data_IF_546308941938
#
_entry.id   IF_546308941938
#
_cell.length_a   1.000
_cell.length_b   1.000
_cell.length_c   1.000
_cell.angle_alpha   90.00
_cell.angle_beta   90.00
_cell.angle_gamma   90.00
#
_symmetry.space_group_name_H-M   'P 1'
#
loop_
_entity.id
_entity.type
_entity.pdbx_description
1 polymer ?
#
# COMPACT_ATOMS: atom_id res chain seq x y z
N UNK A 1 -3.66 -20.92 16.83
CA UNK A 1 -4.47 -20.40 16.23
C UNK A 1 -5.11 -20.56 14.76
N UNK A 2 -5.68 -20.35 14.65
CA UNK A 2 -6.55 -20.46 12.98
C UNK A 2 -6.23 -18.55 12.71
N UNK A 3 -5.39 -18.37 12.03
CA UNK A 3 -5.37 -17.04 11.50
C UNK A 3 -5.79 -16.50 10.00
N UNK A 4 -7.10 -17.01 9.43
CA UNK A 4 -7.48 -17.22 8.20
C UNK A 4 -7.44 -16.24 7.38
N UNK A 5 -6.82 -14.86 7.29
CA UNK A 5 -6.88 -13.65 7.13
C UNK A 5 -5.42 -13.44 7.00
N UNK A 6 -4.50 -14.38 7.28
CA UNK A 6 -3.16 -13.61 7.55
C UNK A 6 -2.06 -13.85 5.91
N UNK A 7 -2.99 -14.47 5.06
CA UNK A 7 -2.72 -14.08 3.62
C UNK A 7 -2.55 -12.60 3.31
N UNK A 8 -2.99 -11.69 3.80
CA UNK A 8 -3.14 -9.95 3.61
C UNK A 8 -1.85 -9.82 4.37
N UNK A 9 -0.89 -10.24 4.65
CA UNK A 9 0.36 -9.73 5.09
C UNK A 9 0.62 -8.43 5.16
N UNK A 10 0.17 -7.73 3.78
CA UNK A 10 0.65 -5.94 3.82
C UNK A 10 -0.44 -5.41 4.84
N UNK A 11 -1.80 -5.97 5.74
CA UNK A 11 -2.26 -5.24 6.78
C UNK A 11 -1.71 -4.77 7.92
N UNK A 12 -0.87 -5.99 8.77
CA UNK A 12 -1.04 -6.03 10.09
C UNK A 12 0.23 -5.38 10.22
N UNK A 13 1.15 -4.75 9.81
CA UNK A 13 2.51 -4.08 9.42
C UNK A 13 3.07 -3.18 8.51
N UNK A 14 4.08 -2.75 8.35
CA UNK A 14 4.45 -1.71 7.53
C UNK A 14 5.65 -1.27 7.68
N UNK A 15 6.71 -1.28 6.76
CA UNK A 15 8.05 -0.82 7.11
C UNK A 15 8.34 0.52 6.74
N UNK A 16 8.91 1.04 7.38
CA UNK A 16 10.06 2.03 7.67
C UNK A 16 11.38 2.05 7.04
N UNK A 17 12.05 3.08 7.25
CA UNK A 17 13.68 2.54 7.06
C UNK A 17 14.73 2.24 8.56
N UNK A 18 13.90 2.64 9.68
CA UNK A 18 14.21 2.37 11.06
C UNK A 18 13.81 1.06 10.92
N UNK A 19 13.27 0.24 10.85
CA UNK A 19 12.34 -1.26 11.26
C UNK A 19 11.15 -1.25 10.85
N UNK A 20 10.44 -2.22 11.72
CA UNK A 20 8.73 -2.72 11.22
C UNK A 20 7.95 -1.70 12.36
N UNK A 21 6.91 -1.12 11.88
CA UNK A 21 5.85 -0.34 12.72
C UNK A 21 5.28 -1.77 12.38
N UNK A 22 4.28 -1.96 13.42
CA UNK A 22 3.46 -2.77 13.84
C UNK A 22 1.83 -1.89 13.69
N UNK A 23 0.52 -2.51 12.81
CA UNK A 23 -0.24 -1.74 12.94
C UNK A 23 -1.14 -2.08 13.46
N UNK A 24 -2.60 -1.26 13.68
CA UNK A 24 -3.42 -1.85 14.48
C UNK A 24 -4.50 -2.29 13.74
N UNK A 25 -5.28 -3.29 14.12
CA UNK A 25 -5.86 -3.64 12.82
C UNK A 25 -7.49 -3.50 13.38
N UNK A 26 -8.34 -2.48 12.46
CA UNK A 26 -9.34 -2.61 13.34
C UNK A 26 -10.49 -3.48 13.69
N UNK A 27 -10.21 -4.75 12.69
CA UNK A 27 -11.29 -5.89 12.75
C UNK A 27 -10.26 -6.50 13.94
N UNK A 28 -11.14 -6.77 15.15
CA UNK A 28 -10.70 -7.50 16.66
C UNK A 28 -9.90 -8.75 16.12
N UNK A 29 -10.51 -9.55 15.35
CA UNK A 29 -10.36 -11.09 15.44
C UNK A 29 -9.28 -11.32 14.71
N UNK A 30 -8.71 -9.94 13.96
CA UNK A 30 -7.33 -9.81 13.17
C UNK A 30 -6.13 -9.81 13.51
N UNK A 31 -6.49 -9.10 15.20
CA UNK A 31 -4.94 -8.84 15.89
C UNK A 31 -4.06 -10.10 16.50
N UNK A 32 -4.51 -11.30 16.38
CA UNK A 32 -3.13 -12.33 16.14
C UNK A 32 -2.61 -12.25 15.25
N UNK A 33 -2.67 -11.62 14.26
CA UNK A 33 -1.73 -11.66 13.17
C UNK A 33 -0.25 -11.07 12.85
N UNK A 34 -0.60 -10.29 14.69
CA UNK A 34 0.94 -9.94 14.89
C UNK A 34 1.81 -10.37 15.41
N UNK A 35 1.58 -11.69 16.00
CA UNK A 35 2.42 -12.57 16.27
C UNK A 35 4.01 -13.17 15.48
N UNK A 36 2.93 -13.65 14.76
CA UNK A 36 3.93 -14.50 13.59
C UNK A 36 4.92 -13.01 13.00
N UNK A 37 3.99 -12.15 12.66
CA UNK A 37 4.70 -10.96 12.18
C UNK A 37 6.42 -10.73 13.11
N UNK A 38 5.97 -10.02 13.97
CA UNK A 38 7.09 -10.41 14.96
C UNK A 38 8.08 -10.88 14.72
N UNK A 39 7.49 -12.06 15.57
CA UNK A 39 8.76 -13.45 15.66
C UNK A 39 9.45 -13.46 14.00
N UNK A 40 8.57 -12.88 12.75
CA UNK A 40 9.15 -13.62 11.77
C UNK A 40 10.49 -11.95 11.31
N UNK A 41 10.25 -10.83 11.69
CA UNK A 41 10.82 -10.23 11.25
C UNK A 41 12.31 -10.06 12.45
N UNK A 42 11.85 -10.16 13.88
CA UNK A 42 13.05 -10.66 15.24
C UNK A 42 13.87 -11.78 14.39
N UNK A 43 13.30 -12.83 14.04
CA UNK A 43 14.09 -14.02 13.04
C UNK A 43 15.00 -13.27 11.75
N UNK A 44 14.57 -12.09 11.29
CA UNK A 44 15.31 -11.65 9.98
C UNK A 44 15.98 -10.84 10.74
N UNK A 45 16.74 -10.18 11.96
CA UNK A 45 16.97 -9.24 12.29
C UNK A 45 16.41 -7.60 12.04
N UNK A 46 14.89 -7.72 11.61
CA UNK A 46 14.19 -6.57 11.48
C UNK A 46 14.03 -5.95 12.65
N UNK A 47 14.34 -4.99 12.91
CA UNK A 47 14.40 -4.18 14.21
C UNK A 47 12.53 -3.91 14.71
N UNK A 48 12.12 -3.66 15.65
CA UNK A 48 10.87 -3.18 15.81
C UNK A 48 11.02 -1.62 15.98
N UNK A 49 10.11 -0.75 14.83
CA UNK A 49 10.45 0.83 15.47
C UNK A 49 9.62 0.78 16.39
N UNK A 50 8.15 0.72 15.92
CA UNK A 50 7.30 0.67 16.78
C UNK A 50 5.98 0.56 16.72
N UNK A 51 4.93 0.72 17.83
CA UNK A 51 3.48 -0.09 17.13
C UNK A 51 2.04 1.43 17.26
N UNK A 52 1.56 1.01 16.06
CA UNK A 52 0.15 2.02 16.14
C UNK A 52 -0.66 2.11 17.20
N UNK A 53 -1.05 3.20 18.54
CA UNK A 53 -1.74 2.97 19.58
C UNK A 53 -2.97 4.09 19.70
N UNK A 54 -2.80 4.93 18.65
CA UNK A 54 -3.73 6.29 18.50
C UNK A 54 -5.34 5.65 17.76
N UNK A 55 -4.99 4.60 17.16
CA UNK A 55 -6.16 4.42 16.96
C UNK A 55 -6.19 3.00 15.82
N UNK A 56 -6.88 2.65 14.63
CA UNK A 56 -6.75 1.36 14.05
C UNK A 56 -5.67 2.10 13.00
N UNK A 57 -4.76 1.65 12.18
CA UNK A 57 -4.01 1.77 11.17
C UNK A 57 -3.44 0.53 10.42
N UNK A 58 -3.74 -0.05 9.18
CA UNK A 58 -3.56 -0.93 8.38
C UNK A 58 -2.38 -0.77 7.25
N UNK A 59 -1.77 -1.91 7.16
CA UNK A 59 -0.47 -1.05 6.12
C UNK A 59 -1.01 -1.32 4.46
N UNK A 60 -2.29 -1.27 4.21
CA UNK A 60 -2.96 -1.12 3.05
C UNK A 60 -3.66 0.29 2.74
N UNK A 61 -2.78 1.27 3.25
CA UNK A 61 -3.17 2.79 4.24
C UNK A 61 -2.03 3.26 3.79
N UNK A 62 -0.41 2.42 3.94
CA UNK A 62 0.66 3.08 4.24
C UNK A 62 1.23 3.34 2.49
N UNK A 63 1.80 4.20 1.91
CA UNK A 63 2.36 4.08 0.58
C UNK A 63 3.90 5.03 0.63
N UNK A 64 4.87 4.34 0.36
CA UNK A 64 5.71 5.34 0.34
C UNK A 64 6.17 5.51 -0.78
N UNK A 65 5.91 6.43 -1.74
CA UNK A 65 5.81 7.15 -2.67
C UNK A 65 7.06 7.33 -3.14
N UNK A 66 8.42 7.64 -2.60
CA UNK A 66 9.71 7.76 -3.06
C UNK A 66 10.53 8.54 -1.66
N UNK A 67 11.63 7.85 -1.62
CA UNK A 67 12.55 8.55 -0.43
C UNK A 67 12.55 10.00 0.48
N UNK A 68 11.73 9.86 1.00
CA UNK A 68 11.47 11.36 2.14
C UNK A 68 10.18 11.54 1.77
N UNK A 69 9.35 10.78 0.83
CA UNK A 69 7.57 11.40 0.87
C UNK A 69 7.06 9.95 1.29
N UNK A 70 5.42 10.66 1.69
CA UNK A 70 4.49 9.40 2.26
C UNK A 70 3.37 9.86 2.16
N UNK A 71 2.56 9.03 1.53
CA UNK A 71 1.47 8.98 1.72
C UNK A 71 0.41 8.15 2.39
N UNK A 72 -0.11 8.61 3.10
CA UNK A 72 -1.01 7.95 4.04
C UNK A 72 -2.69 7.94 4.42
N UNK A 73 -3.20 6.71 3.45
CA UNK A 73 -4.84 6.70 4.25
C UNK A 73 -5.60 6.89 5.20
N UNK A 74 -6.94 7.34 4.88
CA UNK A 74 -7.51 6.95 5.96
C UNK A 74 -9.09 6.86 5.80
N UNK A 75 -10.48 5.99 5.88
CA UNK A 75 -11.62 6.74 5.70
C UNK A 75 -12.49 6.34 7.49
N UNK A 76 -11.36 5.51 8.19
CA UNK A 76 -12.60 5.96 9.10
C UNK A 76 -12.73 4.33 9.58
N UNK A 77 -13.31 3.04 9.11
CA UNK A 77 -13.17 2.21 8.97
C UNK A 77 -12.06 1.03 8.98
N UNK A 78 -11.10 1.58 8.18
CA UNK A 78 -9.66 0.07 8.67
C UNK A 78 -8.66 1.03 9.21
N UNK A 79 -8.27 2.76 8.54
CA UNK A 79 -7.59 3.54 9.36
C UNK A 79 -8.60 4.55 9.98
N UNK A 80 -8.06 4.91 10.83
CA UNK A 80 -8.62 6.13 11.51
C UNK A 80 -7.50 7.29 11.57
N UNK A 81 -8.33 8.40 11.60
CA UNK A 81 -7.59 9.86 11.20
C UNK A 81 -6.85 10.05 11.89
N UNK A 82 -6.48 9.72 13.79
CA UNK A 82 -5.67 9.93 14.60
C UNK A 82 -4.44 8.99 14.64
N UNK A 83 -4.70 7.91 13.97
CA UNK A 83 -3.54 6.57 13.80
C UNK A 83 -2.65 7.23 12.62
N UNK A 84 -3.30 7.50 11.67
CA UNK A 84 -2.61 8.09 10.56
C UNK A 84 -1.95 9.31 10.88
N UNK A 85 -2.31 10.51 12.22
CA UNK A 85 -1.57 11.59 12.35
C UNK A 85 -0.48 10.80 13.24
N UNK A 86 -0.39 9.87 14.08
CA UNK A 86 0.31 9.25 15.04
C UNK A 86 1.67 9.08 13.64
N UNK A 87 1.62 8.33 12.82
CA UNK A 87 1.86 7.54 12.18
C UNK A 87 2.78 8.89 11.39
N UNK A 88 2.11 9.91 10.57
CA UNK A 88 2.56 11.29 10.06
C UNK A 88 3.48 11.55 10.85
N UNK A 89 3.69 12.30 12.41
CA UNK A 89 4.32 12.81 13.01
C UNK A 89 5.43 11.91 13.13
N UNK A 90 5.46 10.74 13.53
CA UNK A 90 7.34 9.80 13.63
C UNK A 90 8.08 10.06 12.05
N UNK A 91 7.34 10.40 11.11
CA UNK A 91 8.05 10.25 9.99
C UNK A 91 8.52 11.65 9.64
N UNK A 92 7.78 12.79 9.71
CA UNK A 92 8.05 14.03 9.92
C UNK A 92 9.13 14.23 10.97
N UNK A 93 9.50 13.98 12.19
CA UNK A 93 10.22 13.58 13.06
C UNK A 93 11.67 13.38 12.38
N UNK A 94 11.78 12.34 11.04
CA UNK A 94 12.69 12.18 10.74
C UNK A 94 13.32 13.04 9.26
N UNK A 95 12.05 14.22 9.07
CA UNK A 95 12.68 14.79 8.02
C UNK A 95 11.28 14.10 6.98
N UNK A 96 10.81 13.61 6.69
CA UNK A 96 10.15 13.10 5.47
C UNK A 96 8.53 14.35 5.76
N UNK A 97 8.06 14.08 4.20
CA UNK A 97 6.96 14.90 4.07
C UNK A 97 6.41 13.63 3.84
N UNK A 98 4.74 14.28 4.66
CA UNK A 98 3.93 13.37 4.99
C UNK A 98 2.35 13.87 3.72
N UNK A 99 1.95 13.45 3.18
CA UNK A 99 0.47 13.46 2.61
C UNK A 99 -0.49 12.81 3.31
N UNK A 100 -1.24 13.23 3.89
CA UNK A 100 -2.62 12.82 4.54
C UNK A 100 -3.68 12.60 3.04
N UNK A 101 -4.43 11.52 2.90
CA UNK A 101 -5.23 11.08 2.04
C UNK A 101 -6.59 10.47 2.98
N UNK A 102 -7.68 11.52 2.64
CA UNK A 102 -9.05 10.77 3.18
C UNK A 102 -9.51 10.53 1.81
N UNK A 103 -10.36 9.27 2.29
CA UNK A 103 -10.93 8.24 1.16
C UNK A 103 -12.55 7.53 1.65
N UNK A 104 -13.05 7.56 0.66
CA UNK A 104 -14.58 7.14 0.86
C UNK A 104 -14.32 5.93 1.02
N UNK A 105 -15.09 5.55 2.48
CA UNK A 105 -15.25 4.48 3.09
C UNK A 105 -16.05 2.83 2.42
N UNK A 106 -16.26 3.18 1.25
CA UNK A 106 -16.37 2.28 0.08
C UNK A 106 -15.73 1.12 -0.09
N UNK A 107 -13.96 2.12 -0.32
CA UNK A 107 -12.23 1.73 -0.24
C UNK A 107 -11.83 0.70 1.04
N UNK A 108 -11.70 -0.30 0.77
CA UNK A 108 -11.32 -0.95 2.05
C UNK A 108 -9.68 -0.48 2.65
N UNK A 109 -8.93 -0.02 1.19
CA UNK A 109 -7.87 0.44 1.67
C UNK A 109 -7.68 2.04 0.33
N UNK A 110 -6.70 2.88 0.46
CA UNK A 110 -6.15 3.63 -0.50
C UNK A 110 -5.00 2.26 -1.16
N UNK A 111 -4.44 1.51 -1.25
CA UNK A 111 -4.11 0.71 -2.23
C UNK A 111 -5.34 0.29 -3.21
N UNK A 112 -6.12 0.01 -3.13
CA UNK A 112 -7.27 0.26 -3.91
C UNK A 112 -7.19 1.00 -5.01
N UNK A 113 -7.02 2.71 -5.16
CA UNK A 113 -7.45 3.73 -5.57
C UNK A 113 -6.20 3.85 -6.47
N UNK A 114 -4.80 4.02 -5.42
CA UNK A 114 -3.51 4.79 -6.20
C UNK A 114 -2.64 3.13 -5.69
N UNK A 115 -1.26 3.08 -6.24
CA UNK A 115 -0.64 2.11 -7.13
C UNK A 115 0.64 2.95 -7.12
N UNK A 116 1.90 2.60 -6.92
CA UNK A 116 2.81 2.97 -7.67
C UNK A 116 3.67 2.03 -8.50
N UNK A 117 3.94 2.12 -9.48
CA UNK A 117 4.20 1.34 -10.50
C UNK A 117 5.68 1.26 -10.86
N UNK A 118 6.28 2.64 -11.25
CA UNK A 118 7.50 2.83 -11.47
C UNK A 118 8.25 4.45 -10.16
N UNK A 119 9.31 4.54 -9.75
CA UNK A 119 9.79 5.96 -8.89
C UNK A 119 8.96 7.06 -9.35
N UNK A 120 8.76 7.28 -11.01
CA UNK A 120 8.08 8.23 -11.36
C UNK A 120 6.43 8.29 -12.28
N UNK A 121 5.72 7.08 -11.62
CA UNK A 121 5.11 6.82 -12.29
C UNK A 121 3.74 5.63 -11.34
N UNK A 122 2.63 6.57 -11.16
CA UNK A 122 1.29 5.90 -10.26
C UNK A 122 0.27 5.24 -11.17
N UNK A 123 -0.23 4.39 -11.09
CA UNK A 123 -1.88 4.66 -11.42
C UNK A 123 -2.50 4.63 -10.09
N UNK A 124 -3.71 5.32 -10.75
CA UNK A 124 -4.18 6.12 -9.86
C UNK A 124 -5.93 6.32 -10.72
N UNK A 125 -6.93 5.85 -9.81
CA UNK A 125 -8.48 6.17 -10.25
C UNK A 125 -8.71 8.08 -9.92
N UNK A 126 -8.25 8.94 -10.95
CA UNK A 126 -8.37 10.14 -11.02
C UNK A 126 -10.23 10.75 -10.68
N UNK A 127 -10.98 9.73 -10.68
CA UNK A 127 -12.60 9.98 -10.08
C UNK A 127 -12.72 10.18 -8.87
N UNK A 128 -11.79 9.29 -7.75
CA UNK A 128 -11.70 8.95 -6.57
C UNK A 128 -10.94 9.74 -5.71
N UNK A 129 -9.78 9.60 -6.00
CA UNK A 129 -8.29 10.39 -5.50
C UNK A 129 -8.59 12.20 -5.64
N UNK A 130 -8.20 12.63 -4.56
CA UNK A 130 -9.02 13.89 -4.34
C UNK A 130 -7.76 14.70 -5.35
N UNK A 131 -8.24 15.96 -5.88
CA UNK A 131 -7.19 17.09 -6.67
C UNK A 131 -6.04 17.40 -5.70
N UNK A 132 -6.16 17.20 -4.41
CA UNK A 132 -4.96 17.79 -3.57
C UNK A 132 -3.88 16.62 -3.45
N UNK A 133 -4.44 15.52 -3.26
CA UNK A 133 -3.11 14.30 -3.90
C UNK A 133 -2.97 14.04 -5.09
N UNK A 134 -3.32 14.40 -6.04
CA UNK A 134 -3.06 14.20 -7.61
C UNK A 134 -1.80 15.03 -7.61
N UNK A 135 -2.78 16.82 -7.18
CA UNK A 135 -1.47 17.52 -7.48
C UNK A 135 0.07 17.66 -6.44
N UNK A 136 0.00 16.78 -5.71
CA UNK A 136 0.51 16.84 -4.63
C UNK A 136 1.66 15.79 -5.26
N UNK A 137 1.20 14.63 -5.65
CA UNK A 137 1.93 13.62 -6.63
C UNK A 137 2.56 14.03 -7.80
N UNK A 138 1.96 14.98 -8.26
CA UNK A 138 2.66 15.73 -9.77
C UNK A 138 3.87 16.35 -9.10
N UNK A 139 3.32 17.04 -8.39
CA UNK A 139 4.51 18.04 -7.58
C UNK A 139 6.07 17.38 -6.97
N UNK A 140 5.81 16.13 -6.89
CA UNK A 140 6.90 15.53 -6.81
C UNK A 140 7.71 14.49 -7.75
N UNK A 141 6.99 15.13 -9.34
CA UNK A 141 7.42 14.27 -10.91
C UNK A 141 7.14 13.27 -10.65
N UNK A 142 5.56 12.71 -10.18
CA UNK A 142 5.20 11.67 -10.78
C UNK A 142 3.83 11.68 -11.86
N UNK A 143 4.11 10.86 -12.78
CA UNK A 143 3.06 10.63 -13.57
C UNK A 143 2.19 10.21 -13.46
N UNK A 144 0.45 10.33 -13.73
CA UNK A 144 -0.65 9.89 -13.22
C UNK A 144 -0.88 8.89 -14.06
N UNK A 145 -1.09 7.25 -14.51
CA UNK A 145 -1.93 7.03 -15.26
C UNK A 145 -2.76 6.46 -14.40
N UNK A 146 -4.54 7.10 -15.41
CA UNK A 146 -5.41 7.48 -15.08
C UNK A 146 -6.62 5.66 -15.51
N UNK A 147 -6.94 5.04 -14.62
CA UNK A 147 -7.20 4.09 -13.93
C UNK A 147 -9.21 4.11 -14.04
N UNK A 148 -9.76 4.20 -14.93
CA UNK A 148 -11.44 4.16 -14.62
C UNK A 148 -11.86 3.40 -13.94
N UNK A 149 -12.68 4.35 -12.86
CA UNK A 149 -13.73 3.56 -11.83
C UNK A 149 -14.29 2.27 -12.14
N UNK A 150 -14.72 2.04 -13.10
CA UNK A 150 -14.82 0.77 -13.30
C UNK A 150 -13.73 -0.49 -13.70
N UNK A 151 -13.16 -0.44 -13.17
CA UNK A 151 -11.80 -1.51 -13.37
C UNK A 151 -11.46 -1.55 -11.61
N UNK A 152 -11.91 -0.04 -11.00
CA UNK A 152 -10.74 -0.62 -9.57
C UNK A 152 -11.40 -1.50 -8.68
N UNK A 153 -12.84 -2.19 -9.08
CA UNK A 153 -13.62 -2.84 -8.41
C UNK A 153 -13.09 -4.39 -8.85
N UNK A 154 -12.50 -4.49 -9.85
CA UNK A 154 -11.69 -5.78 -9.83
C UNK A 154 -10.51 -5.91 -9.41
N UNK A 155 -10.09 -4.78 -8.86
CA UNK A 155 -9.03 -4.71 -7.83
C UNK A 155 -7.61 -4.34 -9.41
N UNK A 156 -8.32 -3.58 -10.04
CA UNK A 156 -7.92 -2.66 -10.99
C UNK A 156 -6.29 -2.11 -10.78
N UNK A 157 -6.19 -2.12 -9.65
CA UNK A 157 -5.04 -0.62 -9.22
C UNK A 157 -4.31 -1.78 -8.15
N UNK A 158 -4.69 -2.74 -7.56
CA UNK A 158 -4.03 -3.64 -6.52
C UNK A 158 -2.72 -4.24 -6.96
N UNK A 159 -1.54 -3.65 -6.98
CA UNK A 159 -0.72 -3.74 -7.96
C UNK A 159 0.69 -3.61 -6.65
N UNK A 160 1.48 -4.82 -7.21
CA UNK A 160 2.98 -4.63 -6.76
C UNK A 160 4.15 -3.87 -7.47
N UNK A 161 5.26 -3.05 -7.24
CA UNK A 161 6.55 -2.93 -8.17
C UNK A 161 7.50 -3.58 -7.48
N UNK A 162 7.73 -4.14 -9.03
CA UNK A 162 9.19 -5.05 -8.46
C UNK A 162 10.15 -4.16 -8.36
N UNK A 163 10.90 -3.04 -8.86
CA UNK A 163 11.22 -1.93 -9.39
C UNK A 163 11.96 -2.69 -10.76
N UNK A 164 12.97 -1.68 -11.12
CA UNK A 164 13.47 -1.80 -12.77
C UNK A 164 12.55 -1.96 -13.36
N UNK A 165 11.50 -1.46 -13.49
CA UNK A 165 10.23 -1.26 -14.85
C UNK A 165 9.24 -2.32 -14.65
N UNK A 166 9.22 -3.34 -13.29
CA UNK A 166 8.83 -4.38 -13.34
C UNK A 166 7.66 -4.04 -12.34
N UNK A 167 6.28 -5.21 -13.04
CA UNK A 167 5.45 -5.01 -12.18
C UNK A 167 4.05 -5.63 -11.94
N UNK A 168 3.87 -6.28 -10.89
CA UNK A 168 2.95 -7.57 -10.59
C UNK A 168 1.87 -7.47 -10.32
N UNK A 169 0.79 -7.93 -10.85
CA UNK A 169 -0.95 -7.17 -10.79
C UNK A 169 -1.64 -8.79 -10.83
N UNK A 170 -2.91 -8.54 -10.18
CA UNK A 170 -3.86 -9.88 -10.90
C UNK A 170 -4.41 -10.20 -12.05
N UNK A 171 -4.11 -10.54 -12.98
CA UNK A 171 -4.78 -11.10 -14.32
C UNK A 171 -6.22 -10.30 -14.66
N UNK A 172 -6.32 -10.14 -13.39
CA UNK A 172 -8.09 -9.16 -13.79
C UNK A 172 -7.96 -7.62 -13.27
N UNK A 173 -6.08 -7.11 -13.38
CA UNK A 173 -6.55 -6.05 -14.18
C UNK A 173 -5.95 -5.83 -15.36
N UNK A 174 -6.40 -6.45 -16.57
CA UNK A 174 -5.96 -6.41 -17.82
C UNK A 174 -5.62 -5.09 -18.74
N UNK A 175 -7.22 -4.12 -18.32
CA UNK A 175 -6.88 -2.93 -18.95
C UNK A 175 -5.44 -1.78 -17.78
N UNK A 176 -5.06 -2.10 -16.73
CA UNK A 176 -3.68 -1.81 -16.09
C UNK A 176 -2.54 -2.23 -17.01
N UNK A 177 -2.87 -3.76 -16.65
CA UNK A 177 -1.01 -4.37 -17.51
C UNK A 177 -1.15 -3.90 -19.25
N UNK A 178 -2.13 -3.81 -19.74
CA UNK A 178 -2.24 -3.72 -21.45
C UNK A 178 -1.31 -2.02 -21.55
N UNK A 179 -1.77 -1.25 -20.43
CA UNK A 179 -1.36 0.06 -20.55
C UNK A 179 0.04 0.18 -19.83
N UNK A 180 0.54 -0.42 -18.88
CA UNK A 180 1.92 -0.51 -18.81
C UNK A 180 2.92 -0.97 -19.56
N UNK A 181 2.46 -2.14 -20.45
CA UNK A 181 2.97 -3.02 -21.11
C UNK A 181 3.76 -2.31 -22.62
N UNK A 182 2.54 -1.12 -22.78
CA UNK A 182 2.48 -0.01 -23.70
C UNK A 182 3.19 0.91 -23.40
N UNK A 183 3.75 0.98 -22.14
CA UNK A 183 5.02 2.10 -21.55
C UNK A 183 6.18 1.23 -21.50
N UNK A 184 6.13 0.44 -21.75
CA UNK A 184 7.22 -0.36 -22.03
C UNK A 184 7.70 -1.30 -20.42
N UNK A 185 6.78 -1.08 -19.58
CA UNK A 185 6.83 -1.72 -18.04
C UNK A 185 6.96 -3.27 -18.79
N UNK A 186 7.06 -4.25 -17.76
CA UNK A 186 7.02 -5.75 -17.85
C UNK A 186 6.26 -6.14 -17.05
N UNK A 187 5.25 -6.89 -17.30
CA UNK A 187 3.81 -7.07 -16.40
C UNK A 187 4.14 -8.88 -16.16
N UNK A 188 4.02 -9.14 -14.80
CA UNK A 188 3.52 -10.29 -14.34
C UNK A 188 1.98 -10.10 -14.09
N UNK A 189 1.04 -11.11 -14.59
CA UNK A 189 -0.08 -11.12 -14.43
C UNK A 189 -0.95 -12.76 -14.25
N UNK A 190 -0.25 -13.36 -13.24
CA UNK A 190 -0.93 -14.56 -12.49
C UNK A 190 -1.96 -14.82 -12.49
N UNK A 191 -3.02 -15.78 -13.00
CA UNK A 191 -4.43 -16.25 -12.43
C UNK A 191 -4.38 -16.00 -10.89
N UNK A 192 -4.67 -15.61 -10.05
CA UNK A 192 -4.90 -15.47 -8.40
C UNK A 192 -6.42 -15.04 -8.35
N UNK A 193 -6.95 -15.41 -9.01
CA UNK A 193 -8.82 -15.64 -9.17
C UNK A 193 -9.49 -16.52 -7.40
N UNK A 194 -8.69 -17.50 -7.73
CA UNK A 194 -9.31 -18.21 -6.40
C UNK A 194 -8.88 -17.82 -4.94
N UNK A 195 -7.52 -17.10 -5.08
CA UNK A 195 -7.42 -15.95 -3.75
C UNK A 195 -8.34 -14.63 -3.30
N UNK A 196 -8.73 -13.91 -4.86
CA UNK A 196 -8.98 -12.85 -5.50
C UNK A 196 -10.20 -12.36 -4.57
N UNK A 197 -11.09 -14.29 -4.66
CA UNK A 197 -12.69 -14.08 -4.29
C UNK A 197 -13.00 -13.72 -3.17
N UNK A 198 -11.86 -14.27 -1.77
CA UNK A 198 -12.15 -13.80 -0.55
C UNK A 198 -11.77 -12.28 -0.47
N UNK A 199 -11.78 -11.03 -1.05
CA UNK A 199 -11.64 -9.44 -1.04
C UNK A 199 -10.23 -9.19 -0.70
N UNK A 200 -9.13 -9.41 -1.47
CA UNK A 200 -8.60 -9.06 -1.76
C UNK A 200 -6.92 -8.96 -2.85
N UNK A 201 -5.80 -8.18 -3.81
CA UNK A 201 -5.36 -8.89 -4.31
C UNK A 201 -3.94 -9.02 -3.81
N UNK A 202 -3.04 -8.95 -5.14
CA UNK A 202 -1.73 -9.37 -5.24
C UNK A 202 -0.95 -8.38 -4.27
N UNK A 203 -1.10 -6.99 -3.90
CA UNK A 203 -0.72 -5.93 -3.58
C UNK A 203 -0.49 -6.21 -1.82
N UNK A 204 -2.17 -6.85 -1.17
CA UNK A 204 -2.50 -7.33 0.17
C UNK A 204 -1.53 -8.32 0.53
N UNK A 205 -1.50 -9.55 -0.32
CA UNK A 205 -0.67 -10.67 0.17
C UNK A 205 0.64 -10.17 0.47
N UNK A 206 1.47 -8.83 0.06
CA UNK A 206 2.77 -8.28 -0.49
C UNK A 206 3.15 -8.01 0.76
N UNK A 207 4.01 -7.81 1.75
CA UNK A 207 4.46 -6.87 2.37
C UNK A 207 6.00 -7.06 2.05
N UNK A 208 6.80 -5.55 1.60
CA UNK A 208 7.85 -5.15 1.61
C UNK A 208 8.91 -5.19 2.86
N UNK A 209 10.33 -5.90 3.00
CA UNK A 209 10.43 -6.13 4.12
C UNK A 209 11.75 -4.94 3.85
N UNK A 210 12.22 -4.69 2.93
CA UNK A 210 13.50 -3.49 2.47
C UNK A 210 13.10 -3.15 1.08
N UNK A 211 13.43 -2.06 1.13
CA UNK A 211 13.36 -0.97 -0.94
C UNK A 211 14.91 -0.85 -0.69
N UNK A 212 15.90 -1.13 -1.86
CA UNK A 212 16.97 -0.56 -2.00
C UNK A 212 16.77 0.62 -2.95
N UNK A 213 17.35 1.73 -2.88
CA UNK A 213 17.05 2.97 -4.27
C UNK A 213 18.08 2.08 -5.41
N UNK A 214 17.58 2.57 -6.35
CA UNK A 214 17.77 1.82 -7.80
C UNK A 214 19.23 2.26 -8.04
N UNK A 215 20.49 1.56 -8.31
CA UNK A 215 21.65 2.54 -8.59
C UNK A 215 21.29 3.32 -9.98
N UNK A 216 21.82 4.57 -9.58
CA UNK A 216 21.60 5.38 -10.56
C UNK A 216 22.94 4.77 -11.54
#
# INVERSE_FOLDING_TARGET
>A
VDLPLQIWARDGSFMSPWGMIVGQMAQWWRRGEYGPVIDFCAAKGIPLYDKVTAGAFEGGDFMMVKPGHLLLGYSGQRSQGEAALQVKRWFEQEGWEVCLYEFDPYFVHADCTIAMLTPSLAAVCKEVVTPEVQAWLISLGIELLDVPFGYIGSLGINVVSLGHDRVLMPKQSDFLAERCRALGLTVYDPDVSAITQVGGGIHCMCQPLRRQPEKQ
#
